data_IF_638410106974
#
_entry.id   IF_638410106974
#
_cell.length_a   1.000
_cell.length_b   1.000
_cell.length_c   1.000
_cell.angle_alpha   90.00
_cell.angle_beta   90.00
_cell.angle_gamma   90.00
#
_symmetry.space_group_name_H-M   'P 1'
#
loop_
_entity.id
_entity.type
_entity.pdbx_description
1 polymer ?
#
# COMPACT_ATOMS: atom_id res chain seq x y z
N UNK A 1 25.31 22.55 3.54
CA UNK A 1 24.36 22.91 2.84
C UNK A 1 23.03 22.49 2.63
N UNK A 2 21.82 23.03 3.37
CA UNK A 2 21.16 21.96 3.23
C UNK A 2 20.30 21.45 1.99
N UNK A 3 20.79 20.38 1.53
CA UNK A 3 20.13 19.74 0.05
C UNK A 3 18.50 20.28 0.38
N UNK A 4 17.98 20.86 -0.90
CA UNK A 4 16.50 21.30 -1.07
C UNK A 4 15.43 19.96 -1.59
N UNK A 5 14.28 19.97 -0.64
CA UNK A 5 13.52 18.60 -1.20
C UNK A 5 13.52 18.44 -2.41
N UNK A 6 13.82 16.97 -2.91
CA UNK A 6 14.11 16.73 -3.74
C UNK A 6 12.20 16.34 -4.66
N UNK A 7 11.72 16.06 -3.67
CA UNK A 7 10.40 15.24 -3.55
C UNK A 7 9.00 15.76 -3.09
N UNK A 8 7.99 15.92 -4.07
CA UNK A 8 6.64 16.29 -3.17
C UNK A 8 5.95 15.16 -3.03
N UNK A 9 5.05 14.78 -1.85
CA UNK A 9 3.83 14.04 -2.14
C UNK A 9 2.43 14.44 -2.48
N UNK A 10 1.62 14.05 -2.62
CA UNK A 10 0.31 14.14 -2.72
C UNK A 10 -0.63 13.37 -1.82
N UNK A 11 -1.38 13.44 -1.13
CA UNK A 11 -2.54 12.20 -0.79
C UNK A 11 -4.00 12.97 -1.19
N UNK A 12 -4.57 12.12 -1.92
CA UNK A 12 -5.96 12.15 -2.31
C UNK A 12 -6.58 12.90 -1.15
N UNK A 13 -6.88 14.28 -1.37
CA UNK A 13 -8.12 14.89 -0.62
C UNK A 13 -7.30 15.87 0.77
N UNK A 14 -6.03 16.16 0.31
CA UNK A 14 -5.14 17.02 0.89
C UNK A 14 -4.62 17.62 0.02
N UNK A 15 -3.79 18.85 1.13
CA UNK A 15 -2.42 19.56 0.43
C UNK A 15 -1.34 18.56 -0.17
N UNK A 16 -0.57 19.35 -1.21
CA UNK A 16 0.71 18.70 -1.34
C UNK A 16 1.76 19.10 -0.35
N UNK A 17 2.59 17.82 -0.12
CA UNK A 17 3.70 17.94 0.84
C UNK A 17 5.16 18.27 0.62
N UNK A 18 5.69 19.10 0.75
CA UNK A 18 7.09 19.50 -0.03
C UNK A 18 8.07 19.64 0.94
N UNK A 19 7.72 19.70 2.87
CA UNK A 19 8.73 19.88 3.36
C UNK A 19 9.38 18.32 3.99
N UNK A 20 10.22 18.05 2.91
CA UNK A 20 10.57 16.91 3.25
C UNK A 20 12.06 17.25 3.82
N UNK A 21 12.46 16.53 5.05
CA UNK A 21 14.00 16.92 5.97
C UNK A 21 14.83 15.87 5.74
N UNK A 22 16.06 16.37 5.29
CA UNK A 22 17.58 15.85 4.71
C UNK A 22 17.60 15.30 6.55
N UNK A 23 18.21 13.82 5.97
CA UNK A 23 18.26 12.44 7.40
C UNK A 23 20.01 12.31 7.24
N UNK A 24 20.53 12.42 5.97
CA UNK A 24 21.69 11.51 5.31
C UNK A 24 22.09 11.95 3.96
N UNK A 25 23.13 11.97 3.03
CA UNK A 25 23.32 12.45 2.35
C UNK A 25 22.65 11.49 1.40
N UNK A 26 22.02 12.51 0.40
CA UNK A 26 20.60 12.17 -0.45
C UNK A 26 19.69 11.44 -0.04
N UNK A 27 19.17 11.14 1.02
CA UNK A 27 18.14 10.82 2.02
C UNK A 27 17.28 12.05 2.70
N UNK A 28 16.21 11.85 2.80
CA UNK A 28 14.95 12.40 3.15
C UNK A 28 13.77 11.96 3.70
N UNK A 29 13.08 12.57 4.50
CA UNK A 29 12.24 11.87 5.39
C UNK A 29 10.62 12.86 5.42
N UNK A 30 9.18 12.58 5.14
CA UNK A 30 8.12 13.36 5.76
C UNK A 30 7.42 12.60 6.94
N UNK A 31 7.49 13.11 7.76
CA UNK A 31 6.78 12.25 8.70
C UNK A 31 5.46 13.23 9.16
N UNK A 32 3.87 12.37 9.16
CA UNK A 32 2.43 13.13 9.05
C UNK A 32 2.02 12.08 10.25
N UNK A 33 0.94 13.02 11.01
CA UNK A 33 0.76 12.38 12.19
C UNK A 33 -1.34 11.94 11.79
N UNK A 34 -1.61 10.66 12.57
CA UNK A 34 -2.77 10.45 12.03
C UNK A 34 -3.55 10.17 13.46
N UNK A 35 -4.28 10.86 13.97
CA UNK A 35 -5.25 11.90 13.19
C UNK A 35 -4.16 13.06 13.57
N UNK A 36 -4.46 14.19 12.60
CA UNK A 36 -3.61 15.29 12.45
C UNK A 36 -4.02 15.64 10.77
N UNK A 37 -2.52 15.63 10.13
CA UNK A 37 -2.25 16.03 8.63
C UNK A 37 -3.32 14.74 7.77
N UNK A 38 -3.04 13.55 8.63
CA UNK A 38 -4.46 12.50 7.92
C UNK A 38 -5.16 11.93 8.64
N UNK A 39 -6.53 12.10 8.29
CA UNK A 39 -7.60 11.56 8.78
C UNK A 39 -7.45 9.88 8.86
N UNK A 40 -7.87 9.17 10.30
CA UNK A 40 -7.90 7.98 10.22
C UNK A 40 -9.50 7.24 9.36
N UNK A 41 -9.61 5.89 9.15
CA UNK A 41 -8.32 5.07 9.71
C UNK A 41 -7.40 5.08 8.12
N UNK A 42 -6.07 4.62 8.26
CA UNK A 42 -5.10 4.71 7.64
C UNK A 42 -5.01 3.71 6.24
N UNK A 43 -5.76 2.79 6.64
CA UNK A 43 -6.01 1.87 5.37
C UNK A 43 -7.29 2.41 4.37
N UNK A 44 -7.94 3.70 4.44
CA UNK A 44 -8.48 4.56 3.61
C UNK A 44 -7.64 4.94 2.49
N UNK A 45 -6.12 5.32 2.76
CA UNK A 45 -5.62 5.66 1.55
C UNK A 45 -5.05 4.51 1.30
N UNK A 46 -5.65 4.18 0.20
CA UNK A 46 -5.13 3.02 -0.74
C UNK A 46 -4.06 3.44 -1.58
N UNK A 47 -3.81 4.83 -2.28
CA UNK A 47 -3.03 5.58 -3.36
C UNK A 47 -2.37 7.00 -2.38
N UNK A 48 -1.12 6.77 -2.94
CA UNK A 48 -0.53 8.40 -2.55
C UNK A 48 0.17 8.68 -3.67
N UNK A 49 0.39 9.73 -4.60
CA UNK A 49 1.33 10.42 -5.37
C UNK A 49 2.71 10.34 -4.96
N UNK A 50 3.56 10.40 -5.80
CA UNK A 50 4.92 11.20 -5.17
C UNK A 50 4.85 11.81 -6.74
N UNK A 51 6.22 12.63 -6.67
CA UNK A 51 6.91 13.27 -7.84
C UNK A 51 8.30 14.12 -7.44
N UNK A 52 9.36 14.19 -8.33
CA UNK A 52 10.65 15.54 -8.66
C UNK A 52 9.61 16.47 -8.59
N UNK A 53 10.31 17.65 -7.40
CA UNK A 53 10.10 18.61 -7.71
C UNK A 53 10.24 19.68 -8.33
N UNK A 54 9.56 20.37 -9.41
CA UNK A 54 10.17 20.86 -10.59
C UNK A 54 11.51 21.96 -10.75
N UNK A 55 12.12 22.02 -11.41
CA UNK A 55 13.81 22.43 -11.35
C UNK A 55 14.89 21.74 -10.54
N UNK A 56 14.75 20.57 -9.97
CA UNK A 56 15.43 19.98 -9.09
C UNK A 56 16.01 18.98 -10.15
N UNK A 57 16.87 18.18 -10.35
CA UNK A 57 17.92 17.73 -10.68
C UNK A 57 18.23 16.31 -10.43
N UNK A 58 18.04 15.26 -10.15
CA UNK A 58 18.79 14.00 -9.92
C UNK A 58 20.68 14.35 -10.19
N UNK A 59 21.57 13.61 -9.71
CA UNK A 59 22.56 13.62 -10.14
C UNK A 59 22.38 11.99 -11.31
N UNK A 60 23.53 12.47 -12.08
CA UNK A 60 23.32 11.86 -13.37
C UNK A 60 24.11 10.06 -13.24
N UNK A 61 22.77 9.23 -13.69
CA UNK A 61 22.82 7.62 -13.57
C UNK A 61 21.82 7.65 -12.10
N UNK A 62 20.88 8.69 -11.40
CA UNK A 62 20.52 7.88 -10.34
C UNK A 62 18.87 8.53 -10.23
N UNK A 63 18.67 7.56 -9.49
CA UNK A 63 17.01 7.33 -9.11
C UNK A 63 16.28 7.58 -7.85
N UNK A 64 15.36 7.40 -7.42
CA UNK A 64 14.88 7.78 -6.27
C UNK A 64 14.08 5.97 -5.78
N UNK A 65 14.33 5.65 -4.64
CA UNK A 65 13.96 4.92 -4.03
C UNK A 65 12.68 5.54 -3.42
N UNK A 66 11.42 5.45 -2.88
CA UNK A 66 10.26 5.60 -1.72
C UNK A 66 10.01 4.37 -0.95
N UNK A 67 10.26 4.98 0.25
CA UNK A 67 9.43 3.60 1.45
C UNK A 67 8.81 4.21 1.98
N UNK A 68 7.87 3.60 2.79
CA UNK A 68 6.89 3.74 3.73
C UNK A 68 7.19 3.03 5.70
N UNK A 69 7.19 3.83 6.61
CA UNK A 69 7.12 3.47 7.77
C UNK A 69 5.69 3.86 8.28
N UNK A 70 5.42 3.26 9.45
CA UNK A 70 4.64 3.97 10.52
C UNK A 70 4.29 3.13 11.55
N UNK A 71 4.53 4.02 12.81
CA UNK A 71 4.76 3.98 14.21
C UNK A 71 3.63 4.27 15.08
N UNK A 72 3.43 3.60 16.02
CA UNK A 72 2.63 3.72 17.14
C UNK A 72 2.90 4.59 17.84
N UNK A 73 1.88 5.90 18.44
CA UNK A 73 2.16 6.52 19.47
C UNK A 73 2.23 5.65 20.89
N UNK A 74 3.07 5.58 22.39
CA UNK A 74 3.32 5.26 22.86
C UNK A 74 2.06 5.37 24.09
N UNK A 75 1.34 4.30 24.64
CA UNK A 75 0.41 4.44 25.61
C UNK A 75 1.18 4.46 27.30
N UNK A 76 1.96 4.29 27.58
CA UNK A 76 2.53 4.08 28.81
C UNK A 76 4.46 4.61 28.83
N UNK A 77 4.67 5.77 29.46
CA UNK A 77 5.93 6.18 29.70
C UNK A 77 6.70 5.36 30.10
N UNK A 78 8.21 4.32 29.05
CA UNK A 78 8.86 3.77 28.87
C UNK A 78 8.94 2.67 28.17
N UNK A 79 7.55 2.68 27.45
CA UNK A 79 7.36 1.45 26.32
C UNK A 79 7.85 1.77 25.08
N UNK A 80 8.37 1.11 24.28
CA UNK A 80 8.90 1.32 22.96
C UNK A 80 7.86 1.39 21.57
N UNK A 81 7.59 2.22 21.32
CA UNK A 81 6.53 2.65 19.86
C UNK A 81 6.80 1.14 18.89
N UNK A 82 4.88 0.93 19.22
CA UNK A 82 5.09 -0.57 18.07
C UNK A 82 5.01 0.38 16.31
N UNK A 83 5.95 -0.52 15.44
CA UNK A 83 6.51 0.10 14.33
C UNK A 83 6.22 -0.88 13.48
N UNK A 84 5.83 -0.56 11.84
CA UNK A 84 6.29 -0.98 10.65
C UNK A 84 8.15 -1.39 10.50
N UNK A 85 8.39 -2.07 9.81
CA UNK A 85 9.43 -2.28 9.03
C UNK A 85 9.74 -0.71 7.93
N UNK A 86 10.45 -0.17 7.44
CA UNK A 86 10.70 0.17 6.33
C UNK A 86 10.38 -0.63 4.96
N UNK A 87 9.46 -0.19 4.21
CA UNK A 87 8.91 -1.24 3.22
C UNK A 87 8.70 -0.08 2.09
N UNK A 88 9.35 -1.31 0.81
CA UNK A 88 9.42 0.35 -0.44
C UNK A 88 8.33 0.32 -1.14
N UNK A 89 7.61 1.50 -0.77
CA UNK A 89 6.97 1.94 -1.85
C UNK A 89 6.99 1.69 -3.74
N UNK A 90 8.17 2.33 -3.63
CA UNK A 90 8.53 2.24 -5.67
C UNK A 90 9.54 2.65 -5.54
N UNK A 91 9.34 3.31 -6.89
CA UNK A 91 10.41 4.25 -7.59
C UNK A 91 10.23 4.89 -8.46
N UNK A 92 11.17 6.19 -7.84
CA UNK A 92 11.06 7.45 -9.55
C UNK A 92 11.82 7.58 -10.35
N UNK A 93 12.40 7.64 -11.63
CA UNK A 93 13.67 8.08 -12.22
C UNK A 93 13.80 9.29 -13.16
N UNK A 94 14.82 10.08 -14.04
CA UNK A 94 14.77 11.24 -14.56
C UNK A 94 13.58 10.84 -16.07
N UNK A 95 13.38 9.32 -16.61
CA UNK A 95 12.97 9.28 -17.65
C UNK A 95 10.92 9.21 -16.74
N UNK A 96 10.84 8.81 -15.58
CA UNK A 96 9.78 8.73 -15.10
C UNK A 96 9.70 9.73 -14.00
N UNK A 97 9.23 10.80 -13.87
CA UNK A 97 9.83 11.63 -12.52
C UNK A 97 8.24 12.05 -11.40
N UNK A 98 7.05 11.07 -11.69
CA UNK A 98 5.87 11.01 -10.92
C UNK A 98 5.80 9.90 -11.23
N UNK A 99 5.17 8.75 -10.05
CA UNK A 99 4.21 7.67 -10.01
C UNK A 99 3.02 8.06 -9.11
N UNK A 100 2.49 7.44 -9.41
CA UNK A 100 1.35 6.67 -8.12
C UNK A 100 1.18 5.62 -7.26
N UNK A 101 1.37 5.51 -6.29
CA UNK A 101 1.82 4.10 -5.75
C UNK A 101 0.54 3.54 -4.70
N UNK A 102 0.12 2.24 -4.87
CA UNK A 102 -0.43 1.52 -4.11
C UNK A 102 0.17 1.37 -2.59
N UNK A 103 -0.39 1.80 -1.52
CA UNK A 103 0.00 1.90 0.02
C UNK A 103 -0.27 0.31 0.54
N UNK A 104 -0.61 -0.52 0.04
CA UNK A 104 -1.48 -1.67 0.48
C UNK A 104 -1.61 -1.75 2.06
N UNK A 105 -1.44 -0.40 2.98
CA UNK A 105 -1.81 -0.36 4.34
C UNK A 105 -3.00 -1.54 4.94
N UNK A 106 -3.53 -1.71 4.34
CA UNK A 106 -5.14 -2.02 4.58
C UNK A 106 -5.02 -3.80 4.81
N UNK A 107 -4.29 -4.45 3.98
CA UNK A 107 -3.62 -5.31 4.52
C UNK A 107 -2.24 -6.07 4.68
N UNK A 108 -1.77 -5.05 5.64
CA UNK A 108 -0.41 -5.04 6.19
C UNK A 108 -0.35 -5.46 7.37
N UNK A 109 -0.54 -6.65 7.50
CA UNK A 109 -0.40 -7.51 9.18
C UNK A 109 -0.41 -6.69 10.48
N UNK A 110 1.06 -6.58 10.34
CA UNK A 110 1.51 -5.27 11.71
C UNK A 110 0.77 -4.13 11.75
N UNK A 111 0.31 -3.29 10.74
CA UNK A 111 -1.08 -2.10 10.51
C UNK A 111 -1.91 -2.25 11.15
N UNK A 112 -2.59 -3.78 10.85
CA UNK A 112 -3.82 -3.89 11.46
C UNK A 112 -3.67 -4.10 12.79
N UNK A 113 -2.75 -4.90 13.09
CA UNK A 113 -2.77 -4.66 14.74
C UNK A 113 -2.21 -3.50 14.97
N UNK A 114 -1.28 -2.61 15.03
CA UNK A 114 -1.21 -1.15 14.85
C UNK A 114 -2.39 -0.53 15.28
N UNK A 115 -3.06 -0.46 14.34
CA UNK A 115 -4.65 0.07 14.04
C UNK A 115 -5.41 -0.34 15.64
N UNK A 116 -5.61 -1.60 15.71
CA UNK A 116 -6.67 -2.18 16.31
C UNK A 116 -5.78 -1.28 17.94
N UNK A 117 -4.76 -0.96 18.10
CA UNK A 117 -4.87 -0.23 19.61
C UNK A 117 -5.20 0.95 19.44
N UNK A 118 -6.18 1.76 18.53
CA UNK A 118 -6.54 2.52 18.32
C UNK A 118 -5.93 4.13 18.90
N UNK A 119 -4.23 3.89 18.86
CA UNK A 119 -3.20 4.62 19.40
C UNK A 119 -3.07 5.79 18.23
N UNK A 120 -2.87 7.28 18.28
CA UNK A 120 -2.49 7.64 17.41
C UNK A 120 -1.19 7.21 16.48
N UNK A 121 -1.08 7.23 15.39
CA UNK A 121 0.04 6.74 14.86
C UNK A 121 0.55 8.00 13.55
N UNK A 122 2.54 7.85 13.48
CA UNK A 122 2.86 8.49 12.51
C UNK A 122 3.51 7.47 11.56
N UNK A 123 3.03 8.28 9.79
CA UNK A 123 3.30 7.77 9.01
C UNK A 123 4.50 8.55 8.18
N UNK A 124 5.44 7.69 8.52
CA UNK A 124 7.06 7.87 7.93
C UNK A 124 7.05 7.91 6.22
N UNK A 125 6.96 8.64 5.79
CA UNK A 125 7.86 8.54 4.17
C UNK A 125 9.04 9.24 3.91
N UNK A 126 9.56 8.07 3.27
CA UNK A 126 11.20 8.22 3.57
C UNK A 126 11.78 7.71 2.22
N UNK A 127 12.92 8.93 1.14
CA UNK A 127 13.28 8.20 0.03
C UNK A 127 14.80 8.47 -0.19
N UNK A 128 15.53 7.66 -0.68
CA UNK A 128 16.68 7.46 -1.00
C UNK A 128 17.05 7.54 -2.62
N UNK A 129 18.09 8.66 -2.89
CA UNK A 129 18.53 8.76 -4.12
C UNK A 129 19.50 7.88 -4.14
N UNK A 130 19.62 6.75 -5.23
CA UNK A 130 20.57 5.94 -5.71
C UNK A 130 20.74 5.60 -6.99
N UNK A 131 21.85 4.62 -7.62
CA UNK A 131 22.40 4.85 -8.64
C UNK A 131 20.85 3.93 -9.61
N UNK A 132 20.54 4.32 -10.61
CA UNK A 132 20.05 3.47 -11.38
C UNK A 132 20.36 1.65 -11.67
N UNK A 133 21.41 1.68 -11.76
CA UNK A 133 21.75 0.07 -11.59
C UNK A 133 21.43 -0.66 -10.02
N UNK A 134 20.81 -0.28 -9.09
CA UNK A 134 20.39 -0.56 -7.82
C UNK A 134 19.06 -0.66 -8.33
N UNK A 135 18.28 0.61 -8.85
CA UNK A 135 16.71 0.50 -8.64
C UNK A 135 16.27 -0.43 -9.86
N UNK A 136 16.65 -0.55 -10.59
CA UNK A 136 16.63 -1.68 -11.93
C UNK A 136 16.07 -3.16 -11.15
N UNK A 137 17.34 -3.39 -10.35
CA UNK A 137 16.45 -5.06 -10.04
C UNK A 137 15.07 -4.84 -8.93
N UNK A 138 14.51 -3.50 -8.51
CA UNK A 138 13.88 -3.13 -7.27
C UNK A 138 12.44 -3.44 -7.80
N UNK A 139 12.05 -3.04 -9.32
CA UNK A 139 11.10 -2.60 -9.83
C UNK A 139 10.42 -3.29 -9.51
N UNK A 140 8.79 -3.47 -8.76
CA UNK A 140 8.02 -4.89 -8.67
C UNK A 140 7.75 -5.17 -10.11
N UNK A 141 8.03 -6.61 -10.37
CA UNK A 141 7.07 -7.26 -11.72
C UNK A 141 5.90 -6.86 -11.38
N UNK A 142 5.13 -7.09 -12.48
CA UNK A 142 3.36 -7.09 -12.82
C UNK A 142 2.89 -8.69 -12.58
N UNK A 143 3.74 -9.27 -11.64
CA UNK A 143 2.87 -10.45 -10.49
C UNK A 143 1.34 -10.10 -9.71
N UNK A 144 1.46 -8.53 -8.96
CA UNK A 144 0.31 -8.64 -8.62
C UNK A 144 -0.90 -8.69 -9.53
N UNK A 145 -1.08 -8.46 -10.94
CA UNK A 145 -1.95 -8.70 -11.71
C UNK A 145 -2.45 -10.34 -11.68
N UNK A 146 -1.40 -11.18 -11.99
CA UNK A 146 -1.94 -12.40 -11.90
C UNK A 146 -2.80 -12.86 -10.17
N UNK A 147 -1.49 -12.28 -9.46
CA UNK A 147 -2.26 -12.28 -8.25
C UNK A 147 -3.85 -12.10 -7.92
N UNK A 148 -3.85 -11.12 -8.16
CA UNK A 148 -5.50 -10.77 -8.41
C UNK A 148 -6.45 -11.36 -9.02
N UNK A 149 -5.87 -11.88 -10.22
CA UNK A 149 -7.00 -12.44 -10.74
C UNK A 149 -6.82 -14.17 -10.05
N UNK A 150 -6.12 -14.67 -9.24
CA UNK A 150 -5.87 -15.87 -8.24
C UNK A 150 -7.26 -15.70 -7.52
N UNK A 151 -6.79 -14.47 -6.75
CA UNK A 151 -7.51 -14.54 -5.75
C UNK A 151 -9.37 -14.24 -6.00
N UNK A 152 -9.66 -13.64 -6.82
CA UNK A 152 -11.11 -13.46 -7.40
C UNK A 152 -11.57 -15.33 -7.93
N UNK A 153 -10.74 -15.67 -8.29
CA UNK A 153 -10.87 -17.41 -8.83
C UNK A 153 -11.28 -17.74 -7.89
N UNK A 154 -10.36 -17.45 -6.45
CA UNK A 154 -10.45 -18.13 -5.12
C UNK A 154 -11.77 -18.10 -4.53
N UNK A 155 -12.09 -16.29 -4.55
CA UNK A 155 -13.42 -16.40 -3.92
C UNK A 155 -14.43 -17.20 -5.04
N UNK A 156 -14.75 -16.89 -5.78
CA UNK A 156 -15.50 -17.37 -6.90
C UNK A 156 -15.96 -19.38 -6.20
N UNK A 157 -14.66 -19.98 -6.65
CA UNK A 157 -14.24 -21.43 -6.24
C UNK A 157 -15.11 -22.13 -4.74
N UNK A 158 -14.63 -20.92 -3.82
CA UNK A 158 -15.11 -21.34 -2.21
C UNK A 158 -16.84 -20.78 -2.30
N UNK A 159 -17.22 -19.94 -3.08
CA UNK A 159 -18.34 -19.87 -2.85
C UNK A 159 -19.04 -20.86 -4.25
N UNK A 160 -18.61 -21.47 -4.82
CA UNK A 160 -19.09 -22.72 -5.19
C UNK A 160 -19.37 -23.68 -4.41
N UNK A 161 -18.20 -24.09 -4.29
CA UNK A 161 -17.91 -25.15 -2.70
C UNK A 161 -19.14 -24.99 -1.73
N UNK A 162 -19.54 -23.93 -1.56
CA UNK A 162 -20.58 -23.82 -0.61
C UNK A 162 -22.16 -23.87 -1.09
N UNK A 163 -22.20 -24.79 -1.98
CA UNK A 163 -23.21 -25.31 -2.78
C UNK A 163 -23.52 -26.82 -2.78
N UNK A 164 -22.13 -27.25 -2.71
CA UNK A 164 -21.67 -28.58 -3.20
C UNK A 164 -22.63 -29.59 -1.64
N UNK A 165 -23.28 -30.06 -2.61
CA UNK A 165 -24.01 -30.81 -1.26
C UNK A 165 -23.89 -32.42 -1.18
N UNK A 166 -23.06 -33.13 -2.22
CA UNK A 166 -22.30 -34.23 -2.69
C UNK A 166 -23.31 -34.66 -3.17
N UNK A 167 -23.84 -34.63 -4.39
CA UNK A 167 -24.92 -35.49 -5.11
C UNK A 167 -24.15 -35.49 -6.47
N UNK A 168 -23.57 -34.49 -7.14
CA UNK A 168 -22.82 -34.92 -8.06
C UNK A 168 -22.30 -35.99 -8.82
N UNK A 169 -21.42 -37.00 -7.65
CA UNK A 169 -21.03 -38.33 -7.68
C UNK A 169 -19.24 -37.44 -7.22
N UNK A 170 -18.19 -38.53 -7.61
CA UNK A 170 -17.05 -38.22 -7.52
C UNK A 170 -16.47 -37.12 -8.43
N UNK A 171 -16.12 -36.16 -7.80
CA UNK A 171 -15.22 -35.24 -8.72
C UNK A 171 -16.23 -33.97 -9.42
N UNK A 172 -17.39 -34.05 -9.20
CA UNK A 172 -18.48 -33.48 -9.62
C UNK A 172 -19.15 -32.87 -8.67
N UNK A 173 -19.40 -31.09 -8.74
CA UNK A 173 -20.14 -30.56 -8.01
C UNK A 173 -21.39 -29.71 -8.78
N UNK A 174 -22.34 -29.92 -8.34
CA UNK A 174 -24.09 -29.80 -8.99
C UNK A 174 -24.02 -28.07 -8.44
N UNK A 175 -24.64 -27.40 -8.99
CA UNK A 175 -24.38 -25.92 -8.44
C UNK A 175 -25.63 -25.50 -9.31
N UNK A 176 -26.53 -24.41 -8.78
CA UNK A 176 -27.73 -23.79 -9.39
C UNK A 176 -27.60 -23.35 -10.95
N UNK A 177 -28.30 -23.10 -11.79
CA UNK A 177 -28.41 -22.60 -12.75
C UNK A 177 -27.76 -20.75 -12.45
N UNK A 178 -28.49 -20.50 -11.63
CA UNK A 178 -28.11 -18.93 -11.22
C UNK A 178 -27.39 -18.64 -10.21
N UNK A 179 -26.31 -19.44 -10.23
CA UNK A 179 -25.30 -19.03 -9.12
C UNK A 179 -24.10 -18.50 -10.15
N UNK A 180 -23.89 -17.78 -10.85
CA UNK A 180 -23.02 -16.76 -10.88
C UNK A 180 -23.50 -15.51 -10.64
N UNK A 181 -24.72 -15.48 -10.95
CA UNK A 181 -26.09 -13.99 -11.07
C UNK A 181 -25.41 -13.51 -9.20
N UNK A 182 -25.89 -14.56 -8.69
CA UNK A 182 -25.81 -14.78 -6.69
C UNK A 182 -24.14 -14.28 -6.44
N UNK A 183 -23.41 -15.19 -6.83
CA UNK A 183 -22.10 -14.55 -6.36
C UNK A 183 -21.68 -13.45 -7.07
N UNK A 184 -22.19 -12.74 -8.43
CA UNK A 184 -21.87 -11.32 -8.86
C UNK A 184 -21.93 -10.35 -7.46
N UNK A 185 -23.42 -10.97 -7.54
CA UNK A 185 -24.05 -9.73 -6.49
C UNK A 185 -23.88 -9.75 -5.41
N UNK A 186 -23.32 -10.73 -4.93
CA UNK A 186 -22.06 -10.74 -3.35
C UNK A 186 -20.86 -10.35 -3.51
N UNK A 187 -20.41 -10.08 -4.98
CA UNK A 187 -18.74 -9.76 -5.28
C UNK A 187 -19.26 -8.33 -4.55
N UNK A 188 -19.90 -7.77 -5.76
CA UNK A 188 -20.76 -6.35 -6.12
C UNK A 188 -20.65 -5.95 -4.61
N UNK A 189 -21.72 -6.06 -3.93
CA UNK A 189 -22.15 -5.38 -2.42
C UNK A 189 -20.06 -5.85 -1.47
N UNK A 190 -19.79 -6.61 -1.27
CA UNK A 190 -18.21 -6.60 -0.90
C UNK A 190 -17.31 -5.54 -1.04
N UNK A 191 -16.92 -5.29 -2.69
CA UNK A 191 -16.02 -4.54 -3.53
C UNK A 191 -16.14 -3.12 -3.22
N UNK A 192 -17.80 -2.53 -3.48
CA UNK A 192 -18.21 -1.41 -2.76
C UNK A 192 -17.86 -0.86 -1.38
N UNK A 193 -18.23 -2.27 -0.24
CA UNK A 193 -17.68 -1.99 0.92
C UNK A 193 -16.41 -1.68 1.17
N UNK A 194 -15.64 -2.49 0.96
CA UNK A 194 -14.05 -2.84 0.81
C UNK A 194 -13.28 -3.34 -0.91
N UNK A 195 -12.68 -2.33 -1.08
CA UNK A 195 -12.22 -2.80 -2.87
C UNK A 195 -11.06 -4.01 -2.78
N UNK A 196 -9.99 -3.83 -1.62
CA UNK A 196 -9.21 -4.86 -1.37
C UNK A 196 -9.75 -6.29 -0.25
N UNK A 197 -11.20 -6.30 -0.45
CA UNK A 197 -11.41 -7.33 0.43
C UNK A 197 -11.08 -9.04 -0.35
N UNK A 198 -10.90 -9.50 -1.20
CA UNK A 198 -10.22 -10.16 -2.19
C UNK A 198 -9.00 -10.73 -2.02
N UNK A 199 -8.22 -9.29 -1.35
CA UNK A 199 -6.79 -10.08 -1.67
C UNK A 199 -6.33 -10.23 0.32
N UNK A 200 -6.66 -9.92 1.15
CA UNK A 200 -6.64 -10.66 2.38
C UNK A 200 -6.77 -12.25 2.57
N UNK A 201 -5.62 -12.71 2.94
CA UNK A 201 -5.74 -13.81 3.37
C UNK A 201 -6.73 -14.10 4.40
N UNK A 202 -7.62 -15.12 3.81
CA UNK A 202 -8.33 -15.75 5.23
C UNK A 202 -8.03 -16.83 5.50
N UNK A 203 -7.44 -16.96 6.38
CA UNK A 203 -6.84 -18.00 7.29
C UNK A 203 -7.92 -19.29 6.83
#
# INVERSE_FOLDING_TARGET
MNQQPVVGLLIPGYAVQTNFQAIDQGKCVLTLSCPGDVAPPLARLTEIGMFLLPNVSLPNGHGVLCYWQITAAVAQPGQSPAATGYELLGTMTPSQPSAIFQTGWAEHEQLVEISATGLPVKVTIAVSIEPLNNIQNITPKPEKRLFVAQKVAMDLFKFLQSFDNGRGGPGQMVVPNNIFDRWLGRFEAKFRRDPNFFLRNSD
#
